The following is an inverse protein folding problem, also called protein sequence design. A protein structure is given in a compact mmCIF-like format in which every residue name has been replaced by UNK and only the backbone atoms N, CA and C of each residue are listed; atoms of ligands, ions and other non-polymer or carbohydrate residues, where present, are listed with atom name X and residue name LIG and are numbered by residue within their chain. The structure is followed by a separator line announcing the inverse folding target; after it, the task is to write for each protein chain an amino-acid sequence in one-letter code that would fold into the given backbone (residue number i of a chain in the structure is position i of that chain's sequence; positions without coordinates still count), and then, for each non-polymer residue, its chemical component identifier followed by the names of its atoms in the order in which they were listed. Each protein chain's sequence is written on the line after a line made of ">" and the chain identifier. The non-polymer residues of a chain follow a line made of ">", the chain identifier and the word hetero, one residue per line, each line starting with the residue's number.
data_IF_184736709460
#
_entry.id   IF_184736709460
#
_cell.length_a   1.000
_cell.length_b   1.000
_cell.length_c   1.000
_cell.angle_alpha   90.00
_cell.angle_beta   90.00
_cell.angle_gamma   90.00
#
_symmetry.space_group_name_H-M   'P 1'
#
loop_
_entity.id
_entity.type
_entity.pdbx_description
1 polymer ?
#
# COMPACT_ATOMS: atom_id res chain seq x y z
N UNK A 1 13.56 -5.81 -22.27
CA UNK A 1 13.00 -6.08 -20.56
C UNK A 1 12.17 -4.58 -19.90
N UNK A 2 11.20 -5.21 -19.09
CA UNK A 2 10.63 -3.63 -18.48
C UNK A 2 11.44 -3.86 -17.27
N UNK A 3 12.04 -2.42 -16.65
CA UNK A 3 12.80 -2.32 -15.59
C UNK A 3 11.75 -2.48 -14.06
N UNK A 4 11.74 -2.51 -13.05
CA UNK A 4 10.72 -2.17 -12.11
C UNK A 4 10.01 -1.65 -11.46
N UNK A 5 11.04 -0.43 -11.53
CA UNK A 5 10.14 1.12 -11.40
C UNK A 5 9.08 1.00 -12.59
N UNK A 6 8.97 0.97 -13.70
CA UNK A 6 7.89 0.55 -14.50
C UNK A 6 7.06 0.22 -14.13
N UNK A 7 7.04 -1.25 -13.98
CA UNK A 7 6.45 -2.55 -13.09
C UNK A 7 5.77 -1.87 -11.70
N UNK A 8 6.38 -0.98 -10.94
CA UNK A 8 5.92 -0.37 -9.98
C UNK A 8 4.81 0.99 -10.15
N UNK A 9 5.07 1.38 -11.03
CA UNK A 9 3.99 2.00 -11.79
C UNK A 9 2.97 1.67 -12.07
N UNK A 10 2.46 0.94 -12.72
CA UNK A 10 1.55 0.00 -13.48
C UNK A 10 0.76 -0.29 -11.71
N UNK A 11 1.54 -0.86 -10.85
CA UNK A 11 1.25 -1.34 -8.99
C UNK A 11 0.76 -0.36 -8.22
N UNK A 12 1.35 1.17 -8.99
CA UNK A 12 0.11 2.44 -7.98
C UNK A 12 -0.81 2.13 -8.36
N UNK A 13 -0.64 2.62 -10.26
CA UNK A 13 -1.90 3.09 -10.72
C UNK A 13 -2.99 2.00 -10.50
N UNK A 14 -2.64 0.85 -10.70
CA UNK A 14 -3.79 -0.22 -10.61
C UNK A 14 -4.62 -0.21 -9.02
N UNK A 15 -3.61 -0.22 -8.47
CA UNK A 15 -3.91 -0.04 -6.72
C UNK A 15 -4.60 1.07 -6.24
N UNK A 16 -4.25 2.23 -6.94
CA UNK A 16 -4.73 3.47 -6.68
C UNK A 16 -6.64 3.31 -7.26
N UNK A 17 -6.33 3.00 -8.63
CA UNK A 17 -7.81 2.91 -9.42
C UNK A 17 -9.00 2.03 -8.75
N UNK A 18 -8.39 0.50 -8.48
CA UNK A 18 -9.21 0.04 -7.76
C UNK A 18 -9.64 0.13 -6.16
N UNK A 19 -8.77 0.88 -5.53
CA UNK A 19 -8.60 1.26 -4.42
C UNK A 19 -10.12 2.34 -4.09
N UNK A 20 -10.12 3.47 -5.29
CA UNK A 20 -11.16 4.04 -5.48
C UNK A 20 -12.34 3.32 -5.94
N UNK A 21 -12.41 2.18 -6.41
CA UNK A 21 -13.49 1.26 -6.93
C UNK A 21 -13.98 0.89 -5.78
N UNK A 22 -13.23 -0.01 -5.23
CA UNK A 22 -13.30 -1.10 -3.66
C UNK A 22 -14.01 -0.32 -2.55
N UNK A 23 -13.20 0.56 -2.34
CA UNK A 23 -13.42 1.45 -1.29
C UNK A 23 -13.60 3.15 -0.84
N UNK A 24 -13.18 3.50 -2.60
CA UNK A 24 -13.95 5.12 -2.65
C UNK A 24 -12.61 5.74 -2.26
N UNK A 25 -11.88 5.52 -2.46
CA UNK A 25 -10.52 6.35 -1.77
C UNK A 25 -10.37 7.45 -2.90
N UNK A 26 -10.75 8.80 -2.37
CA UNK A 26 -10.17 10.11 -3.14
C UNK A 26 -8.71 10.67 -3.29
N UNK A 27 -8.01 11.01 -4.31
CA UNK A 27 -7.08 11.22 -4.71
C UNK A 27 -7.03 12.54 -5.31
N UNK A 28 -6.16 13.68 -5.30
CA UNK A 28 -5.92 14.87 -5.68
C UNK A 28 -5.20 14.85 -6.95
N UNK A 29 -5.42 15.58 -7.92
CA UNK A 29 -4.35 15.41 -9.18
C UNK A 29 -4.29 16.86 -9.75
N UNK A 30 -2.48 17.21 -9.56
CA UNK A 30 -2.12 18.59 -10.53
C UNK A 30 -1.83 18.12 -12.22
N UNK A 31 -2.37 19.01 -12.76
CA UNK A 31 -1.85 18.67 -14.04
C UNK A 31 -1.81 17.50 -14.95
N UNK A 32 -3.25 17.04 -14.35
CA UNK A 32 -3.39 15.22 -14.46
C UNK A 32 -2.45 14.23 -13.93
N UNK A 33 -1.35 14.59 -12.63
CA UNK A 33 -0.51 13.96 -12.26
C UNK A 33 -1.15 13.60 -10.58
N UNK A 34 -1.05 12.26 -9.71
CA UNK A 34 -1.16 11.83 -8.90
C UNK A 34 -0.91 12.83 -8.15
N UNK A 35 -1.17 13.38 -6.95
CA UNK A 35 -0.84 14.39 -5.93
C UNK A 35 -0.65 13.73 -4.63
N UNK A 36 -1.74 13.38 -4.14
CA UNK A 36 -2.14 12.28 -2.94
C UNK A 36 -3.23 12.11 -2.79
N UNK A 37 -3.61 11.56 -1.59
CA UNK A 37 -5.09 10.49 -1.17
C UNK A 37 -5.61 11.61 -0.21
N UNK A 38 -6.97 12.20 -0.14
CA UNK A 38 -7.64 13.16 0.83
C UNK A 38 -9.26 12.33 1.42
N UNK A 39 -9.13 11.19 1.41
CA UNK A 39 -10.33 10.61 1.59
C UNK A 39 -11.10 9.25 1.47
N UNK A 40 -12.10 9.24 2.32
CA UNK A 40 -13.36 8.22 1.74
C UNK A 40 -14.73 8.64 1.91
N UNK A 41 -15.73 8.60 0.48
CA UNK A 41 -16.52 9.12 0.64
C UNK A 41 -17.39 8.35 1.49
N UNK A 42 -18.57 9.47 2.17
CA UNK A 42 -19.93 8.65 2.53
C UNK A 42 -20.55 7.84 2.06
N UNK A 43 -21.08 6.57 2.24
CA UNK A 43 -21.84 6.00 1.36
C UNK A 43 -21.49 5.33 -0.08
N UNK A 44 -20.11 5.30 0.26
CA UNK A 44 -19.38 4.56 -1.44
C UNK A 44 -20.36 3.63 -1.66
N UNK A 45 -20.26 3.20 -3.04
CA UNK A 45 -20.84 2.12 -3.43
C UNK A 45 -19.43 0.83 -3.93
N UNK A 46 -19.26 -0.21 -3.74
CA UNK A 46 -18.07 -1.08 -4.57
C UNK A 46 -18.43 -1.32 -5.88
N UNK A 47 -17.81 -1.14 -6.73
CA UNK A 47 -17.58 -1.14 -8.15
C UNK A 47 -16.61 -2.60 -8.35
N UNK A 48 -17.29 -3.55 -8.97
CA UNK A 48 -16.24 -4.65 -9.33
C UNK A 48 -15.88 -4.31 -10.64
N UNK A 49 -14.49 -4.44 -11.10
CA UNK A 49 -14.54 -3.74 -12.71
C UNK A 49 -14.46 -5.23 -13.51
N UNK A 50 -14.02 -6.62 -12.67
CA UNK A 50 -14.36 -7.59 -13.57
C UNK A 50 -13.52 -8.41 -14.69
N UNK A 51 -12.84 -7.15 -15.41
CA UNK A 51 -12.00 -7.21 -16.75
C UNK A 51 -10.48 -6.49 -16.27
N UNK A 52 -9.86 -6.26 -15.22
CA UNK A 52 -8.59 -6.39 -15.42
C UNK A 52 -7.73 -7.09 -15.76
N UNK A 53 -7.18 -6.55 -16.68
CA UNK A 53 -6.16 -7.24 -17.66
C UNK A 53 -5.47 -6.40 -18.91
N UNK A 54 -3.92 -6.50 -19.16
CA UNK A 54 -3.23 -5.44 -20.27
C UNK A 54 -3.71 -4.65 -21.29
N UNK A 55 -5.10 -5.54 -21.51
CA UNK A 55 -5.87 -4.47 -22.88
C UNK A 55 -6.51 -3.37 -22.59
N UNK A 56 -7.03 -3.71 -20.84
CA UNK A 56 -7.92 -2.50 -19.87
C UNK A 56 -6.61 -1.49 -19.40
N UNK A 57 -5.42 -2.00 -19.69
CA UNK A 57 -4.80 -0.71 -19.05
C UNK A 57 -4.10 0.34 -19.76
N UNK A 58 -4.34 1.22 -19.96
CA UNK A 58 -4.18 2.70 -21.14
C UNK A 58 -3.02 3.51 -20.68
N UNK A 59 -2.15 3.61 -21.84
CA UNK A 59 -1.27 4.71 -21.22
C UNK A 59 -1.66 5.78 -21.49
N UNK A 60 -0.94 7.44 -20.99
CA UNK A 60 -1.01 8.12 -21.48
C UNK A 60 -0.20 8.99 -22.09
N UNK A 61 -0.37 9.95 -23.44
CA UNK A 61 0.20 10.58 -24.15
C UNK A 61 0.10 12.07 -23.57
N UNK A 62 1.33 13.02 -23.51
CA UNK A 62 1.45 14.47 -23.56
C UNK A 62 2.61 14.63 -24.24
N UNK A 63 2.14 15.48 -24.96
CA UNK A 63 3.12 16.28 -26.14
C UNK A 63 4.03 15.73 -26.78
N UNK A 64 3.70 14.63 -27.32
CA UNK A 64 4.92 13.56 -28.42
C UNK A 64 5.54 12.60 -27.65
N UNK A 65 5.98 12.53 -26.07
CA UNK A 65 6.58 12.41 -25.00
C UNK A 65 5.30 11.19 -24.42
N UNK A 66 5.80 9.78 -24.13
CA UNK A 66 5.42 8.79 -22.98
C UNK A 66 5.36 9.77 -21.92
N UNK A 67 4.10 9.81 -21.42
CA UNK A 67 4.13 9.76 -20.02
C UNK A 67 3.38 8.68 -19.49
N UNK A 68 4.39 7.99 -19.00
CA UNK A 68 3.95 6.24 -18.42
C UNK A 68 2.79 6.82 -16.97
N UNK A 69 1.96 7.22 -17.44
CA UNK A 69 0.94 6.74 -16.20
C UNK A 69 -0.16 6.07 -17.08
N UNK A 70 -0.21 4.41 -16.17
CA UNK A 70 -1.25 3.90 -16.60
C UNK A 70 -2.38 4.21 -15.88
N UNK A 71 -3.56 4.13 -16.57
CA UNK A 71 -4.95 4.41 -16.22
C UNK A 71 -5.88 3.21 -16.12
N UNK A 72 -6.23 2.25 -15.47
CA UNK A 72 -7.50 1.51 -15.69
C UNK A 72 -8.80 2.28 -16.57
N UNK A 73 -9.25 1.46 -17.70
CA UNK A 73 -10.26 1.49 -18.77
C UNK A 73 -10.79 0.31 -18.57
N UNK A 74 -11.87 0.66 -19.43
CA UNK A 74 -13.29 -0.28 -19.45
C UNK A 74 -13.78 -0.55 -18.87
N UNK A 75 -14.97 -0.10 -17.99
CA UNK A 75 -15.88 -0.41 -17.12
C UNK A 75 -17.01 -1.47 -17.70
N UNK A 76 -17.14 -1.50 -19.37
CA UNK A 76 -18.28 -2.39 -19.84
C UNK A 76 -18.61 -3.17 -18.98
N UNK A 77 -18.01 -4.32 -18.32
CA UNK A 77 -18.19 -5.61 -17.85
C UNK A 77 -18.07 -4.87 -16.31
N UNK A 78 -18.12 -3.83 -15.89
CA UNK A 78 -18.32 -3.36 -14.09
C UNK A 78 -19.56 -3.89 -13.67
N UNK A 79 -19.77 -4.01 -11.96
CA UNK A 79 -21.17 -3.95 -11.38
C UNK A 79 -20.40 -3.54 -10.23
N UNK A 80 -21.45 -2.64 -9.93
CA UNK A 80 -21.89 -1.81 -8.47
C UNK A 80 -22.43 -2.65 -8.06
N UNK A 81 -21.86 -2.93 -6.71
CA UNK A 81 -22.28 -3.71 -5.58
C UNK A 81 -24.31 -2.89 -5.01
N UNK A 82 -24.72 -3.34 -4.62
CA UNK A 82 -26.37 -2.71 -3.99
C UNK A 82 -26.38 -3.61 -3.04
N UNK A 83 -26.69 -3.17 -1.63
CA UNK A 83 -27.29 -3.59 -0.50
C UNK A 83 -29.02 -4.54 -0.87
N UNK A 84 -28.13 -5.77 -0.90
CA UNK A 84 -29.56 -7.15 -1.10
C UNK A 84 -29.80 -7.26 -2.33
N UNK A 85 -28.44 -6.51 -3.44
CA UNK A 85 -28.34 -7.12 -4.74
C UNK A 85 -27.74 -8.39 -4.98
N UNK A 86 -28.29 -9.50 -5.36
CA UNK A 86 -27.45 -11.03 -5.88
C UNK A 86 -26.87 -10.33 -6.83
N UNK A 87 -25.14 -11.01 -6.08
CA UNK A 87 -23.99 -11.03 -8.04
C UNK A 87 -24.59 -11.32 -9.04
N UNK A 88 -24.25 -10.39 -10.00
CA UNK A 88 -24.54 -10.62 -11.43
C UNK A 88 -24.04 -12.27 -11.74
N UNK A 89 -24.96 -13.23 -12.18
CA UNK A 89 -24.41 -14.50 -12.79
C UNK A 89 -23.70 -15.02 -13.82
N UNK A 90 -24.20 -13.81 -14.80
CA UNK A 90 -23.65 -13.68 -16.27
C UNK A 90 -22.09 -13.75 -16.32
N UNK A 91 -21.67 -14.40 -17.46
CA UNK A 91 -20.33 -14.77 -17.39
C UNK A 91 -19.62 -12.98 -18.19
N UNK A 92 -18.18 -12.13 -17.36
CA UNK A 92 -17.94 -11.13 -17.84
C UNK A 92 -16.35 -11.47 -17.73
N UNK A 93 -15.96 -10.42 -18.60
CA UNK A 93 -14.71 -10.15 -18.86
C UNK A 93 -13.92 -11.41 -19.78
N UNK A 94 -12.42 -11.29 -19.67
CA UNK A 94 -11.71 -12.04 -20.75
C UNK A 94 -11.55 -13.66 -20.04
N UNK A 95 -11.65 -14.76 -20.07
CA UNK A 95 -11.22 -15.82 -19.53
C UNK A 95 -9.97 -16.29 -19.24
N UNK A 96 -9.02 -15.70 -20.22
CA UNK A 96 -7.77 -16.22 -19.38
C UNK A 96 -7.27 -15.26 -18.25
N UNK A 97 -8.01 -14.71 -18.13
CA UNK A 97 -7.08 -14.01 -16.74
C UNK A 97 -8.31 -13.94 -15.73
N UNK A 98 -9.28 -14.86 -16.19
CA UNK A 98 -9.98 -15.34 -14.92
C UNK A 98 -9.47 -15.78 -14.08
N UNK A 99 -9.70 -15.07 -12.35
CA UNK A 99 -9.36 -16.00 -11.11
C UNK A 99 -9.71 -17.12 -10.94
N UNK A 100 -9.16 -18.25 -10.35
CA UNK A 100 -9.12 -19.68 -10.56
C UNK A 100 -10.69 -20.12 -10.13
N UNK A 101 -10.85 -19.32 -8.41
CA UNK A 101 -12.37 -19.56 -8.21
C UNK A 101 -13.78 -19.24 -9.33
N UNK A 102 -13.49 -18.32 -10.41
CA UNK A 102 -14.41 -17.95 -10.81
C UNK A 102 -14.42 -18.89 -12.82
N UNK A 103 -13.07 -18.98 -12.81
CA UNK A 103 -12.76 -20.25 -13.88
C UNK A 103 -13.51 -21.42 -13.30
N UNK A 104 -12.91 -22.29 -11.99
CA UNK A 104 -13.69 -23.12 -11.78
C UNK A 104 -15.11 -23.12 -11.40
N UNK A 105 -15.68 -22.49 -11.08
CA UNK A 105 -17.21 -22.72 -10.78
C UNK A 105 -18.15 -21.72 -12.30
N UNK A 106 -17.02 -21.29 -13.65
CA UNK A 106 -17.88 -21.17 -14.73
C UNK A 106 -17.59 -22.67 -15.47
N UNK A 107 -16.99 -23.79 -15.14
CA UNK A 107 -16.70 -25.20 -15.40
C UNK A 107 -17.81 -25.59 -14.79
N UNK A 108 -18.18 -25.91 -13.74
CA UNK A 108 -18.89 -26.92 -12.74
C UNK A 108 -20.19 -26.45 -12.70
N UNK A 109 -20.77 -25.22 -13.21
CA UNK A 109 -22.09 -24.64 -13.21
C UNK A 109 -22.63 -24.16 -14.14
N UNK A 110 -22.12 -24.94 -15.18
CA UNK A 110 -22.54 -24.44 -17.06
C UNK A 110 -22.47 -23.20 -16.96
N UNK A 111 -21.67 -22.53 -16.62
CA UNK A 111 -21.17 -20.71 -17.34
C UNK A 111 -22.09 -19.64 -15.66
N UNK A 112 -22.86 -20.41 -14.85
CA UNK A 112 -23.02 -19.51 -13.87
C UNK A 112 -21.90 -18.78 -12.88
N UNK A 113 -21.83 -17.83 -13.05
CA UNK A 113 -20.87 -17.33 -11.65
C UNK A 113 -21.11 -16.31 -10.67
N UNK A 114 -21.18 -17.15 -9.25
CA UNK A 114 -21.56 -16.24 -8.08
C UNK A 114 -20.48 -16.23 -7.13
N UNK A 115 -19.31 -16.33 -7.52
CA UNK A 115 -18.12 -16.05 -6.71
C UNK A 115 -17.53 -14.38 -7.22
N UNK A 116 -18.36 -13.74 -8.08
CA UNK A 116 -17.42 -11.97 -8.49
C UNK A 116 -17.07 -11.63 -7.04
N UNK A 117 -15.83 -11.07 -6.64
CA UNK A 117 -15.92 -9.79 -5.77
C UNK A 117 -14.67 -9.02 -5.82
N UNK A 118 -14.16 -7.99 -4.90
CA UNK A 118 -12.85 -7.67 -5.43
C UNK A 118 -11.93 -8.29 -5.45
N UNK A 119 -11.28 -9.64 -4.66
CA UNK A 119 -10.48 -10.38 -5.00
C UNK A 119 -10.10 -10.89 -6.09
N UNK A 120 -10.84 -11.10 -7.35
CA UNK A 120 -11.07 -11.57 -8.75
C UNK A 120 -10.52 -9.92 -9.39
N UNK A 121 -10.16 -9.03 -8.83
CA UNK A 121 -10.24 -7.64 -9.97
C UNK A 121 -8.59 -7.83 -9.38
N UNK A 122 -8.05 -8.33 -8.09
CA UNK A 122 -6.88 -8.56 -7.55
C UNK A 122 -6.16 -9.70 -8.46
N UNK A 123 -6.35 -10.43 -8.70
CA UNK A 123 -6.02 -11.63 -9.33
C UNK A 123 -5.50 -10.72 -10.74
N UNK A 124 -6.64 -10.00 -11.24
CA UNK A 124 -6.16 -9.45 -12.56
C UNK A 124 -4.99 -8.41 -12.61
N UNK A 125 -5.01 -8.21 -11.40
CA UNK A 125 -3.62 -6.90 -11.30
C UNK A 125 -2.31 -8.09 -11.29
N UNK A 126 -2.24 -8.86 -10.38
CA UNK A 126 -1.34 -9.80 -10.07
C UNK A 126 -0.82 -10.52 -11.69
N UNK A 127 -2.08 -10.49 -12.37
CA UNK A 127 -1.74 -11.15 -13.84
C UNK A 127 -1.38 -10.39 -15.05
N UNK A 128 -1.36 -8.40 -14.58
CA UNK A 128 -0.83 -7.41 -15.24
C UNK A 128 0.65 -7.19 -15.09
N UNK A 129 1.04 -7.74 -13.58
CA UNK A 129 2.38 -7.34 -13.13
C UNK A 129 3.21 -8.74 -13.38
N UNK A 130 2.96 -9.88 -13.51
CA UNK A 130 3.48 -11.01 -13.90
C UNK A 130 3.61 -11.06 -15.38
N UNK A 131 2.55 -10.59 -16.57
CA UNK A 131 2.46 -10.93 -18.03
C UNK A 131 3.71 -9.52 -18.15
N UNK A 132 3.79 -7.96 -17.54
CA UNK A 132 4.94 -7.34 -17.58
C UNK A 132 6.31 -8.40 -16.84
N UNK A 133 6.46 -8.90 -16.09
CA UNK A 133 7.33 -9.44 -15.42
C UNK A 133 8.15 -11.13 -16.43
N UNK A 134 7.21 -11.56 -16.88
CA UNK A 134 7.27 -12.96 -17.70
C UNK A 134 6.95 -12.92 -18.86
N UNK A 135 6.54 -12.03 -19.30
CA UNK A 135 5.91 -12.08 -20.93
C UNK A 135 4.55 -13.45 -20.94
N UNK A 136 4.29 -13.91 -19.86
CA UNK A 136 3.45 -15.81 -19.95
C UNK A 136 2.29 -15.07 -19.01
N UNK A 137 0.97 -15.30 -19.64
CA UNK A 137 0.06 -15.35 -18.82
C UNK A 137 -0.18 -16.09 -17.33
N UNK A 138 -0.37 -15.53 -16.36
CA UNK A 138 -0.06 -16.78 -15.47
C UNK A 138 -1.33 -17.65 -15.29
N UNK A 139 -0.78 -19.11 -15.20
CA UNK A 139 -1.50 -20.49 -15.36
C UNK A 139 -2.71 -20.11 -14.24
N UNK A 140 -3.84 -20.42 -14.30
CA UNK A 140 -4.58 -20.10 -13.51
C UNK A 140 -5.19 -21.25 -12.51
N UNK A 141 -4.81 -22.63 -12.65
CA UNK A 141 -5.05 -23.86 -11.94
C UNK A 141 -4.46 -23.30 -10.63
N UNK A 142 -5.02 -24.15 -9.54
CA UNK A 142 -4.13 -23.81 -8.03
C UNK A 142 -2.89 -24.88 -8.25
N UNK A 143 -2.96 -26.22 -9.17
CA UNK A 143 -1.86 -27.04 -9.01
C UNK A 143 -0.80 -26.14 -9.75
N UNK A 144 -0.94 -25.26 -10.19
CA UNK A 144 0.28 -24.22 -11.26
C UNK A 144 0.67 -23.36 -9.70
N UNK A 145 0.43 -23.21 -8.91
CA UNK A 145 1.19 -21.78 -7.78
C UNK A 145 2.68 -21.88 -7.68
N UNK A 146 3.32 -22.94 -7.46
CA UNK A 146 4.30 -23.35 -7.00
C UNK A 146 5.50 -22.92 -8.20
N UNK A 147 4.75 -23.31 -8.84
CA UNK A 147 5.38 -23.24 -10.51
C UNK A 147 5.47 -21.53 -10.80
N UNK A 148 4.30 -21.23 -10.35
CA UNK A 148 4.42 -19.22 -10.12
C UNK A 148 5.08 -18.53 -9.64
N UNK A 149 5.21 -19.16 -8.46
CA UNK A 149 6.07 -18.60 -7.38
C UNK A 149 7.81 -19.13 -7.34
N UNK A 150 7.99 -20.01 -8.02
CA UNK A 150 9.23 -20.29 -8.50
C UNK A 150 9.82 -19.83 -9.41
N UNK A 151 8.89 -19.03 -10.62
CA UNK A 151 9.43 -18.27 -11.71
C UNK A 151 9.83 -17.28 -11.31
N UNK A 152 9.08 -16.11 -10.21
CA UNK A 152 9.06 -14.65 -9.58
C UNK A 152 10.42 -14.89 -9.05
N UNK A 153 11.10 -16.01 -7.89
CA UNK A 153 11.62 -16.02 -7.45
C UNK A 153 12.78 -16.44 -8.09
N UNK A 154 12.60 -17.27 -8.92
CA UNK A 154 13.88 -17.47 -9.89
C UNK A 154 14.56 -15.49 -10.84
N UNK A 155 13.41 -14.87 -11.43
CA UNK A 155 13.35 -13.61 -11.75
C UNK A 155 14.06 -13.05 -10.87
N UNK A 156 13.63 -12.48 -9.09
CA UNK A 156 14.47 -11.76 -8.18
C UNK A 156 15.99 -12.63 -8.27
N UNK A 157 16.45 -13.99 -8.32
CA UNK A 157 17.90 -14.45 -7.83
C UNK A 157 18.39 -14.19 -9.70
N UNK A 158 18.21 -12.97 -10.49
CA UNK A 158 19.05 -12.71 -11.92
C UNK A 158 18.59 -13.66 -12.96
N UNK A 159 17.71 -14.83 -12.94
CA UNK A 159 17.58 -15.77 -13.90
C UNK A 159 17.38 -15.16 -15.22
N UNK A 160 18.53 -14.70 -16.46
CA UNK A 160 18.03 -14.09 -17.59
C UNK A 160 17.68 -12.76 -17.59
N UNK A 161 17.86 -12.07 -16.86
CA UNK A 161 17.61 -10.58 -17.01
C UNK A 161 18.49 -9.95 -15.27
N UNK A 162 18.10 -8.37 -15.41
CA UNK A 162 18.58 -7.92 -14.08
C UNK A 162 17.60 -8.28 -12.81
N UNK A 163 17.84 -8.69 -11.79
CA UNK A 163 17.12 -9.18 -10.67
C UNK A 163 15.77 -8.12 -10.27
N UNK A 164 14.54 -8.70 -10.51
CA UNK A 164 14.25 -8.30 -9.89
C UNK A 164 13.45 -7.92 -8.34
N UNK A 165 13.04 -6.85 -7.80
CA UNK A 165 13.05 -6.69 -6.49
C UNK A 165 12.38 -7.83 -5.57
N UNK A 166 13.01 -8.69 -4.69
CA UNK A 166 12.13 -9.61 -3.82
C UNK A 166 10.58 -9.35 -3.28
N UNK A 167 10.59 -7.91 -3.07
CA UNK A 167 8.97 -7.16 -2.45
C UNK A 167 8.27 -7.21 -4.03
N UNK A 168 8.98 -6.83 -4.95
CA UNK A 168 7.66 -6.79 -6.40
C UNK A 168 7.66 -8.42 -6.41
N UNK A 169 8.38 -9.56 -6.34
CA UNK A 169 7.93 -10.91 -6.82
C UNK A 169 7.06 -11.38 -5.66
N UNK A 170 7.17 -10.99 -4.43
CA UNK A 170 6.21 -11.12 -3.26
C UNK A 170 5.06 -10.39 -3.86
N UNK A 171 4.85 -9.48 -3.85
CA UNK A 171 3.53 -8.40 -3.92
C UNK A 171 2.70 -9.07 -4.91
N UNK A 172 3.69 -9.45 -6.23
CA UNK A 172 3.16 -9.95 -7.65
C UNK A 172 2.61 -11.92 -6.86
N UNK A 173 3.38 -12.42 -6.61
CA UNK A 173 2.51 -13.67 -6.32
C UNK A 173 1.58 -13.58 -4.90
N UNK A 174 1.34 -12.70 -4.06
CA UNK A 174 -0.04 -12.69 -2.93
C UNK A 174 -1.32 -12.07 -3.97
N UNK A 175 -0.69 -11.23 -5.18
CA UNK A 175 -2.00 -10.78 -5.76
C UNK A 175 -2.23 -12.60 -6.41
N UNK A 176 -1.34 -13.23 -6.67
CA UNK A 176 -1.89 -14.21 -7.92
C UNK A 176 -2.24 -15.24 -6.72
N UNK A 177 -2.50 -15.49 -5.76
CA UNK A 177 -2.86 -16.59 -4.40
C UNK A 177 -3.98 -17.34 -4.89
N UNK A 178 -4.34 -18.69 -5.23
CA UNK A 178 -5.58 -19.16 -5.67
C UNK A 178 -6.60 -19.11 -4.50
N UNK A 179 -6.37 -18.66 -3.23
CA UNK A 179 -7.29 -18.37 -2.50
C UNK A 179 -7.38 -17.05 -2.33
N UNK A 180 -8.90 -16.61 -2.80
CA UNK A 180 -9.42 -15.12 -2.53
C UNK A 180 -9.21 -14.56 -1.46
N UNK A 181 -9.34 -15.21 -0.07
CA UNK A 181 -8.43 -14.56 1.37
C UNK A 181 -7.57 -14.38 1.16
N UNK A 182 -7.04 -15.09 0.64
CA UNK A 182 -5.10 -14.81 0.85
C UNK A 182 -4.58 -13.91 0.04
N UNK A 183 -5.14 -12.96 -0.64
CA UNK A 183 -4.88 -12.89 -2.03
C UNK A 183 -5.25 -11.08 -1.06
N UNK A 184 -4.08 -9.91 -1.64
CA UNK A 184 -4.02 -8.84 -1.03
C UNK A 184 -5.53 -7.90 -1.34
N UNK A 185 -6.05 -6.76 -0.80
CA UNK A 185 -6.64 -5.61 -0.81
C UNK A 185 -5.97 -4.88 -2.23
N UNK A 186 -6.64 -3.73 -2.70
CA UNK A 186 -6.40 -3.07 -3.12
C UNK A 186 -5.92 -1.95 -2.45
N UNK A 187 -5.92 -1.57 -1.47
CA UNK A 187 -5.27 -0.76 -0.59
C UNK A 187 -4.04 -1.59 -0.07
N UNK A 188 -3.62 -2.59 0.33
CA UNK A 188 -3.03 -3.33 0.52
C UNK A 188 -2.12 -3.31 -0.77
N UNK A 189 -2.19 -3.31 -2.04
CA UNK A 189 -1.21 -3.01 -3.14
C UNK A 189 -1.12 -1.70 -2.96
N UNK A 190 -1.84 -0.98 -2.85
CA UNK A 190 -1.25 0.09 -2.67
C UNK A 190 -0.29 0.95 -1.53
N UNK A 191 -0.60 0.53 -0.53
CA UNK A 191 0.28 0.71 0.72
C UNK A 191 1.83 0.85 0.37
N UNK A 192 1.97 -0.46 -0.47
CA UNK A 192 3.39 -1.19 -0.88
C UNK A 192 3.85 -0.05 -2.03
N UNK A 193 3.28 0.16 -2.97
CA UNK A 193 3.14 0.51 -4.71
C UNK A 193 3.65 1.96 -4.14
N UNK A 194 3.00 2.76 -3.07
CA UNK A 194 2.89 4.04 -3.28
C UNK A 194 4.58 4.18 -2.60
N UNK A 195 5.66 3.25 -1.77
CA UNK A 195 6.77 3.35 -1.48
C UNK A 195 7.65 3.10 -2.71
N UNK A 196 7.85 3.12 -3.70
CA UNK A 196 8.33 2.74 -4.73
C UNK A 196 9.04 3.72 -5.19
N UNK A 197 8.39 5.33 -5.18
CA UNK A 197 9.28 6.51 -5.50
C UNK A 197 9.41 7.10 -3.87
N UNK A 198 11.10 7.07 -3.68
CA UNK A 198 11.15 7.76 -2.36
C UNK A 198 11.41 8.91 -2.73
N UNK A 199 11.50 9.85 -3.71
CA UNK A 199 11.55 10.54 -4.01
C UNK A 199 10.45 12.06 -3.14
N UNK A 200 10.76 13.09 -3.00
CA UNK A 200 9.70 14.14 -2.52
C UNK A 200 8.34 13.87 -2.75
N UNK A 201 7.74 13.41 -4.18
CA UNK A 201 6.32 13.61 -4.24
C UNK A 201 5.92 12.22 -3.90
N UNK A 202 6.87 10.98 -3.97
CA UNK A 202 6.40 10.00 -3.63
C UNK A 202 6.04 9.72 -1.64
N UNK A 203 7.30 10.34 -1.33
CA UNK A 203 6.88 10.12 0.40
C UNK A 203 6.04 10.98 0.57
N UNK A 204 5.64 12.05 -0.15
CA UNK A 204 3.94 12.91 0.03
C UNK A 204 3.24 11.80 0.11
N UNK A 205 2.76 11.46 -1.40
CA UNK A 205 2.15 10.49 -1.93
C UNK A 205 1.27 9.29 -0.81
N UNK A 206 2.55 8.38 -0.35
CA UNK A 206 2.77 7.43 0.48
C UNK A 206 2.22 8.04 1.97
N UNK A 207 2.45 9.04 2.37
CA UNK A 207 2.28 9.89 3.44
C UNK A 207 0.92 10.30 3.44
N UNK A 208 0.23 10.61 2.66
CA UNK A 208 -1.25 10.95 2.03
C UNK A 208 -2.17 9.88 2.41
N UNK A 209 -1.49 8.22 2.04
CA UNK A 209 -2.39 7.44 2.00
C UNK A 209 -2.37 7.19 3.04
N UNK A 210 -1.54 6.70 3.80
CA UNK A 210 -1.00 6.69 5.46
C UNK A 210 -2.59 7.35 6.91
N UNK A 211 -2.37 8.61 6.07
CA UNK A 211 -3.14 9.88 6.80
C UNK A 211 -5.14 9.10 6.52
N UNK A 212 -4.82 9.10 5.02
CA UNK A 212 -6.49 8.93 4.65
C UNK A 212 -6.30 7.62 5.42
N UNK A 213 -5.60 6.87 5.28
CA UNK A 213 -6.29 5.10 6.02
C UNK A 213 -6.71 5.31 7.68
N UNK A 214 -5.14 5.89 8.14
CA UNK A 214 -5.97 5.97 9.99
C UNK A 214 -7.23 7.20 9.96
N UNK A 215 -7.90 7.55 8.81
CA UNK A 215 -9.31 8.45 9.24
C UNK A 215 -10.67 7.42 8.23
N UNK A 216 -9.90 6.22 8.10
CA UNK A 216 -11.09 5.30 7.71
C UNK A 216 -11.46 4.63 8.61
N UNK A 217 -12.86 4.66 9.03
CA UNK A 217 -13.71 4.62 10.38
C UNK A 217 -15.12 3.36 9.80
N UNK A 218 -15.09 3.74 8.28
CA UNK A 218 -16.33 2.47 8.55
C UNK A 218 -16.01 1.30 8.03
N UNK A 219 -14.34 0.84 8.05
CA UNK A 219 -14.25 -0.53 7.94
C UNK A 219 -12.86 -0.87 8.79
N UNK A 220 -13.11 -1.13 10.20
CA UNK A 220 -11.65 -1.24 10.82
C UNK A 220 -10.72 -2.51 10.38
N UNK A 221 -12.06 -3.68 9.74
CA UNK A 221 -10.90 -5.42 9.52
C UNK A 221 -10.56 -4.77 8.59
N UNK A 222 -10.81 -3.92 7.64
CA UNK A 222 -9.76 -3.48 6.62
C UNK A 222 -9.06 -2.72 6.73
N UNK A 223 -8.92 -1.81 7.25
CA UNK A 223 -7.84 -0.98 7.76
C UNK A 223 -6.99 -2.35 8.79
N UNK A 224 -7.36 -3.10 9.29
CA UNK A 224 -6.79 -3.83 10.42
C UNK A 224 -5.54 -4.70 9.63
N UNK A 225 -6.36 -4.93 8.74
CA UNK A 225 -5.45 -6.55 7.33
C UNK A 225 -4.19 -5.51 6.81
N UNK A 226 -4.47 -4.26 6.30
CA UNK A 226 -3.75 -3.66 5.64
C UNK A 226 -2.54 -3.26 5.78
N UNK A 227 -3.11 -2.84 7.64
CA UNK A 227 -1.55 -2.68 8.10
C UNK A 227 -0.99 -3.57 8.99
N UNK A 228 -1.77 -4.77 9.63
CA UNK A 228 -0.75 -5.83 9.59
C UNK A 228 0.11 -6.71 8.53
N UNK A 229 -0.56 -6.80 7.36
CA UNK A 229 -0.10 -7.94 6.24
C UNK A 229 1.56 -6.47 6.12
N UNK A 230 1.17 -5.18 6.01
CA UNK A 230 2.27 -4.37 5.71
C UNK A 230 3.25 -4.47 6.82
N UNK A 231 2.99 -4.61 7.26
CA UNK A 231 3.65 -4.35 8.58
C UNK A 231 4.27 -6.12 8.70
N UNK A 232 3.90 -6.91 8.88
CA UNK A 232 4.59 -8.23 8.98
C UNK A 232 5.03 -9.00 7.36
N UNK A 233 4.58 -8.41 6.48
CA UNK A 233 5.09 -9.16 5.17
C UNK A 233 6.03 -8.08 4.41
N UNK A 234 5.77 -6.77 4.30
CA UNK A 234 6.16 -6.04 3.37
C UNK A 234 7.18 -5.04 3.50
N UNK A 235 7.13 -4.51 5.37
CA UNK A 235 7.92 -3.60 5.38
C UNK A 235 9.34 -4.40 6.50
N UNK A 236 9.24 -5.21 6.24
CA UNK A 236 10.90 -6.19 6.40
C UNK A 236 11.28 -5.92 5.24
N UNK A 237 10.98 -6.21 3.77
CA UNK A 237 11.71 -6.51 2.52
C UNK A 237 12.07 -4.64 2.33
N UNK A 238 10.96 -3.87 2.13
CA UNK A 238 11.38 -2.40 2.59
C UNK A 238 12.99 -2.06 3.36
N UNK A 239 12.74 -1.81 4.44
CA UNK A 239 13.72 -2.47 5.41
C UNK A 239 15.20 -3.11 4.64
N UNK A 240 15.28 -4.31 4.30
CA UNK A 240 16.23 -4.32 3.94
C UNK A 240 16.62 -4.12 2.34
N UNK A 241 15.83 -3.36 1.63
CA UNK A 241 16.17 -2.08 0.61
C UNK A 241 16.62 -0.75 0.80
N UNK A 242 16.56 -0.80 2.42
CA UNK A 242 16.89 0.50 2.84
C UNK A 242 16.16 1.51 2.27
N UNK A 243 14.83 1.57 2.57
CA UNK A 243 13.93 2.28 1.92
C UNK A 243 13.23 3.60 2.41
N UNK A 244 13.12 4.60 1.97
CA UNK A 244 13.74 6.24 2.30
C UNK A 244 11.99 6.60 3.08
N UNK A 245 11.94 6.44 4.25
CA UNK A 245 10.47 6.48 4.80
C UNK A 245 10.24 8.33 5.68
N UNK A 246 9.35 9.28 5.24
CA UNK A 246 8.96 10.40 5.77
C UNK A 246 8.87 10.16 7.33
N UNK A 247 9.27 11.25 8.00
CA UNK A 247 8.77 11.85 9.14
C UNK A 247 7.07 11.85 9.34
N UNK A 248 6.52 11.64 8.62
CA UNK A 248 4.77 11.71 8.67
C UNK A 248 4.25 10.16 8.16
N UNK A 249 5.45 9.45 8.01
CA UNK A 249 4.71 8.12 7.51
C UNK A 249 5.36 7.00 8.59
N UNK A 250 6.46 7.54 9.09
CA UNK A 250 7.13 6.74 10.36
C UNK A 250 5.93 6.83 11.57
N UNK A 251 5.29 8.04 12.13
CA UNK A 251 4.25 8.18 12.66
C UNK A 251 3.05 7.59 12.92
N UNK A 252 2.47 7.87 11.49
CA UNK A 252 1.04 7.01 10.70
C UNK A 252 1.26 5.68 10.93
N UNK A 253 2.46 4.83 10.35
CA UNK A 253 2.32 3.77 10.54
C UNK A 253 2.24 3.46 11.62
N UNK A 254 3.47 3.98 12.73
CA UNK A 254 3.59 3.40 14.09
C UNK A 254 2.34 3.55 14.98
N UNK A 255 1.59 4.48 14.97
CA UNK A 255 0.30 5.07 15.49
C UNK A 255 -1.02 3.79 15.10
N UNK A 256 -0.96 3.09 13.63
CA UNK A 256 -1.82 2.29 12.66
C UNK A 256 -1.09 1.01 13.97
N UNK A 257 0.19 0.85 13.70
CA UNK A 257 0.48 -0.39 13.98
C UNK A 257 0.08 -0.45 15.42
N UNK A 258 0.32 0.56 16.26
CA UNK A 258 0.09 0.43 17.15
C UNK A 258 -1.33 -0.09 17.88
N UNK A 259 -2.49 0.66 17.21
CA UNK A 259 -3.99 0.39 17.40
C UNK A 259 -4.05 -1.15 16.66
N UNK A 260 -3.84 -1.60 15.78
CA UNK A 260 -4.16 -3.05 15.39
C UNK A 260 -3.51 -3.81 15.15
N UNK A 261 -1.87 -3.78 15.33
CA UNK A 261 -1.02 -5.17 15.64
C UNK A 261 -0.06 -4.99 16.76
N UNK A 262 -0.84 -4.58 18.07
CA UNK A 262 0.30 -3.83 19.02
C UNK A 262 1.41 -4.82 19.59
N UNK A 263 1.60 -6.12 18.95
CA UNK A 263 2.63 -7.37 19.49
C UNK A 263 3.84 -6.69 18.46
N UNK A 264 3.65 -6.83 17.07
CA UNK A 264 4.45 -5.84 16.19
C UNK A 264 5.08 -4.73 16.44
N UNK A 265 4.99 -3.81 17.44
CA UNK A 265 5.22 -2.28 17.55
C UNK A 265 6.81 -2.09 17.53
N UNK A 266 7.24 -3.08 18.22
CA UNK A 266 9.35 -3.09 18.11
C UNK A 266 9.50 -3.18 17.10
N UNK A 267 9.39 -3.98 16.35
CA UNK A 267 9.84 -4.57 14.71
C UNK A 267 9.08 -3.68 13.72
N UNK A 268 7.91 -2.98 14.00
CA UNK A 268 7.26 -2.16 12.70
C UNK A 268 9.12 -0.75 13.28
N UNK A 269 8.84 -0.18 14.45
CA UNK A 269 9.80 0.83 14.67
C UNK A 269 11.37 0.27 14.18
N UNK A 270 11.45 -0.78 14.44
CA UNK A 270 13.01 -1.37 14.44
C UNK A 270 13.30 -1.46 12.73
N UNK A 271 12.28 -1.53 11.99
CA UNK A 271 12.24 -1.40 10.36
C UNK A 271 12.50 -0.52 9.99
N UNK A 272 11.27 0.47 10.23
CA UNK A 272 11.45 2.38 9.67
C UNK A 272 12.84 2.69 9.94
N UNK A 273 12.86 2.41 11.18
CA UNK A 273 14.39 3.11 11.29
C UNK A 273 15.76 2.39 10.82
N UNK A 274 15.25 1.76 9.78
CA UNK A 274 16.43 1.30 9.30
C UNK A 274 17.02 1.62 7.54
N UNK A 275 15.89 2.26 7.25
CA UNK A 275 15.56 2.99 5.85
C UNK A 275 15.79 4.47 5.72
N UNK A 276 16.14 5.00 7.26
CA UNK A 276 16.30 6.58 7.39
C UNK A 276 17.74 7.42 6.31
N UNK A 277 17.41 8.28 5.85
CA UNK A 277 18.19 9.36 5.15
C UNK A 277 18.69 10.33 5.82
N UNK A 278 20.13 10.48 5.73
CA UNK A 278 21.22 11.03 6.02
C UNK A 278 20.32 12.89 6.62
N UNK A 279 19.95 12.93 7.56
CA UNK A 279 20.04 14.43 7.88
C UNK A 279 19.56 14.52 9.72
N UNK A 280 18.18 13.37 9.87
CA UNK A 280 17.69 13.26 11.16
C UNK A 280 17.90 11.76 11.30
N UNK A 281 18.63 11.48 12.29
CA UNK A 281 18.57 10.09 12.85
C UNK A 281 17.56 10.48 13.69
N UNK A 282 16.58 9.55 12.57
CA UNK A 282 15.33 8.88 13.23
C UNK A 282 15.52 7.81 14.29
N UNK A 283 16.26 8.13 15.21
CA UNK A 283 16.98 6.92 16.44
C UNK A 283 15.51 6.42 17.58
N UNK A 284 14.45 7.39 16.98
CA UNK A 284 13.43 7.31 17.58
C UNK A 284 12.33 7.95 16.97
N UNK A 285 10.92 7.44 17.28
CA UNK A 285 9.55 7.76 16.50
C UNK A 285 9.64 9.45 16.89
N UNK A 286 9.46 9.92 18.32
CA UNK A 286 10.05 11.46 18.73
C UNK A 286 10.60 12.51 18.12
N UNK A 287 11.89 11.55 17.16
CA UNK A 287 12.38 12.39 16.00
C UNK A 287 11.75 12.78 14.99
N UNK A 288 10.85 11.77 14.61
CA UNK A 288 10.22 11.59 13.03
C UNK A 288 8.74 12.86 13.61
N UNK A 289 8.53 12.55 14.78
CA UNK A 289 7.38 13.36 15.28
C UNK A 289 7.69 14.73 15.42
N UNK A 290 9.10 14.73 15.97
CA UNK A 290 9.92 16.39 15.60
C UNK A 290 9.95 16.65 14.60
N UNK A 291 10.07 16.18 13.14
CA UNK A 291 10.15 16.50 11.83
C UNK A 291 8.87 17.06 11.73
N UNK A 292 7.85 16.79 11.58
CA UNK A 292 6.26 16.68 11.37
C UNK A 292 5.97 18.57 11.69
N UNK A 293 5.68 19.54 9.83
CA UNK A 293 5.07 20.48 9.66
C UNK A 293 4.28 21.28 11.03
N UNK A 294 3.59 22.26 11.44
CA UNK A 294 2.87 23.08 12.04
C UNK A 294 1.66 22.38 11.89
N UNK A 295 1.50 22.77 10.40
CA UNK A 295 -0.04 22.34 10.09
C UNK A 295 -0.58 20.67 10.32
N UNK A 296 -0.17 19.88 10.50
CA UNK A 296 -0.25 18.35 10.82
C UNK A 296 -1.01 17.92 11.92
N UNK A 297 -1.32 19.09 12.80
CA UNK A 297 -1.90 19.17 14.51
C UNK A 297 -3.04 17.59 14.66
N UNK A 298 -3.84 17.32 13.28
CA UNK A 298 -4.74 15.75 13.23
C UNK A 298 -3.97 14.87 13.21
N UNK A 299 -2.58 14.75 12.45
CA UNK A 299 -1.46 13.62 13.04
C UNK A 299 -0.99 13.51 14.20
N UNK A 300 -1.15 14.40 15.12
CA UNK A 300 -0.63 14.42 16.50
C UNK A 300 -1.94 13.99 17.51
N UNK A 301 -3.28 13.95 17.26
CA UNK A 301 -4.13 13.68 17.94
C UNK A 301 -4.35 12.52 17.47
N UNK A 302 -4.37 11.82 16.19
CA UNK A 302 -4.35 10.52 15.81
C UNK A 302 -3.00 10.10 16.43
N UNK A 303 -1.91 10.12 16.34
CA UNK A 303 -0.45 9.40 16.82
C UNK A 303 -0.84 9.10 18.15
N UNK A 304 -1.01 9.48 19.28
CA UNK A 304 -0.70 9.42 20.42
C UNK A 304 -1.31 10.46 21.79
N UNK A 305 -2.28 9.56 21.87
CA UNK A 305 -3.28 10.45 22.95
C UNK A 305 -2.40 10.36 24.60
N UNK A 306 -1.41 11.31 24.66
CA UNK A 306 -0.09 11.71 26.10
C UNK A 306 -0.84 11.27 27.13
N UNK A 307 -1.99 10.65 27.61
CA UNK A 307 -2.42 10.63 28.96
C UNK A 307 -1.78 9.20 29.55
N UNK A 308 -0.97 8.36 28.99
CA UNK A 308 -0.94 7.25 29.54
C UNK A 308 1.07 6.49 29.36
N UNK A 309 1.99 7.98 28.64
CA UNK A 309 3.32 7.98 28.55
C UNK A 309 4.05 8.28 29.34
N UNK A 310 4.93 7.42 29.83
CA UNK A 310 5.48 6.48 29.89
C UNK A 310 5.42 5.01 30.25
N UNK A 311 4.72 5.28 31.14
CA UNK A 311 3.63 4.51 32.11
C UNK A 311 3.19 3.14 30.95
N UNK A 312 3.21 3.48 29.76
CA UNK A 312 2.44 2.35 29.04
C UNK A 312 4.03 1.48 28.25
N UNK A 313 4.02 0.09 28.56
CA UNK A 313 4.96 -0.79 28.20
C UNK A 313 5.38 -0.88 26.83
N UNK A 314 4.43 -0.71 26.30
CA UNK A 314 4.79 -1.10 24.73
C UNK A 314 5.34 -0.22 23.37
N UNK A 315 6.09 1.02 24.48
CA UNK A 315 6.15 2.07 24.33
C UNK A 315 7.45 2.89 24.69
N UNK A 316 8.29 1.71 25.79
CA UNK A 316 9.19 1.99 26.22
C UNK A 316 10.58 1.27 25.51
N UNK A 317 10.29 1.06 24.11
CA UNK A 317 11.58 0.52 23.37
C UNK A 317 11.44 1.77 22.44
N UNK A 318 10.22 2.20 22.56
CA UNK A 318 10.36 3.69 21.24
C UNK A 318 10.90 4.87 21.83
N UNK A 319 12.04 5.18 22.49
CA UNK A 319 12.77 6.00 23.64
C UNK A 319 13.25 7.11 23.45
N UNK A 320 13.52 8.20 24.00
CA UNK A 320 14.15 9.46 23.61
C UNK A 320 15.17 9.20 23.52
N UNK A 321 16.12 9.57 22.52
CA UNK A 321 17.61 9.78 22.25
C UNK A 321 18.16 11.47 21.83
N UNK A 322 18.66 11.98 22.10
CA UNK A 322 20.04 12.93 21.12
C UNK A 322 19.86 11.99 20.04
N UNK A 323 19.70 13.57 18.60
CA UNK A 323 20.37 12.59 17.98
C UNK A 323 21.91 13.17 17.94
N UNK A 324 22.57 13.23 16.02
CA UNK A 324 23.87 12.98 15.71
C UNK A 324 24.38 14.48 16.11
N UNK A 325 23.50 15.58 16.67
CA UNK A 325 23.88 16.88 16.74
C UNK A 325 23.80 17.11 18.56
N UNK A 326 23.77 16.08 18.59
CA UNK A 326 23.14 16.14 20.32
C UNK A 326 21.66 17.06 20.63
N UNK A 327 20.99 16.77 20.13
CA UNK A 327 19.63 17.59 19.82
C UNK A 327 18.80 16.54 20.45
N UNK A 328 17.69 17.16 21.09
CA UNK A 328 16.45 16.54 21.59
C UNK A 328 15.35 17.02 21.14
N UNK A 329 14.33 15.71 20.87
CA UNK A 329 13.11 15.90 20.39
C UNK A 329 12.68 17.41 20.30
N UNK A 330 12.52 17.66 21.77
CA UNK A 330 11.64 19.17 21.89
C UNK A 330 12.60 20.40 21.67
N UNK A 331 13.89 20.29 21.50
CA UNK A 331 14.82 21.50 20.79
C UNK A 331 14.64 21.43 19.04
N UNK A 332 14.72 20.00 18.20
CA UNK A 332 14.51 19.74 17.30
C UNK A 332 13.11 20.51 16.66
N UNK A 333 11.98 20.14 17.47
CA UNK A 333 10.39 20.63 17.15
C UNK A 333 10.54 22.54 17.68
N UNK A 334 11.27 23.13 18.57
CA UNK A 334 11.78 24.74 18.54
C UNK A 334 12.15 25.18 17.28
N UNK A 335 13.55 24.65 17.06
CA UNK A 335 13.74 24.67 15.97
C UNK A 335 13.24 24.88 14.22
N UNK A 336 11.75 23.87 14.32
CA UNK A 336 11.04 24.07 13.49
C UNK A 336 9.88 24.88 13.76
N UNK A 337 10.00 25.73 14.96
CA UNK A 337 9.15 26.23 15.33
C UNK A 337 7.43 25.84 16.03
N UNK A 338 7.90 24.63 16.00
CA UNK A 338 6.67 23.80 16.70
C UNK A 338 6.28 24.20 18.44
N UNK A 339 6.25 25.01 18.60
CA UNK A 339 6.41 25.48 19.78
C UNK A 339 5.31 24.34 20.98
N UNK A 340 4.15 24.34 20.45
CA UNK A 340 3.03 23.48 21.40
C UNK A 340 3.84 22.14 21.75
N UNK A 341 4.28 21.17 20.48
CA UNK A 341 5.02 20.47 20.40
C UNK A 341 6.57 20.00 20.82
N UNK A 342 7.04 21.13 20.95
CA UNK A 342 8.22 21.25 21.99
C UNK A 342 7.77 21.03 23.56
N UNK A 343 6.76 22.23 23.96
CA UNK A 343 6.73 22.06 25.18
C UNK A 343 5.77 20.71 25.76
N UNK A 344 5.03 20.11 24.91
CA UNK A 344 5.05 18.48 24.91
C UNK A 344 6.27 18.02 25.17
N UNK A 345 6.90 17.54 24.16
CA UNK A 345 8.31 17.29 24.47
C UNK A 345 9.07 17.37 25.88
N UNK A 346 9.57 18.78 25.87
CA UNK A 346 10.22 19.49 26.93
C UNK A 346 10.18 18.45 28.12
N UNK A 347 8.84 18.22 28.59
CA UNK A 347 8.35 17.10 29.83
C UNK A 347 8.70 15.81 29.61
N UNK A 348 9.17 15.09 28.53
CA UNK A 348 9.57 13.88 28.02
C UNK A 348 10.78 13.79 28.31
N UNK A 349 11.75 14.98 27.79
CA UNK A 349 13.30 14.62 27.36
C UNK A 349 13.97 15.13 28.76
N UNK A 350 12.94 15.65 29.98
CA UNK A 350 13.34 16.27 31.21
C UNK A 350 13.33 14.79 32.40
#
# INVERSE_FOLDING_TARGET
>A
MFPDTLTWTFAEALGSALSRCHYGLEATREGGSLRGYIGFPSGWRTILHRDVKPGNVLIAFRNEELDLVPKLGDFGTSFQLQDGDALPTSHAGTRVYWAPEIAEEAQQYEGRITKWSSKGDIWGVGAVLHRILTKEIPRTQAANLTARIDKLQSLAAGAGREPISPLLAQVTAECLDPDPERRLSALSVLAVAAKSDTGPNGIHRSASFWRTLARFTDDVAVVSSVVAHFVTEHLPLLADLATLFGPEEVVLIMSLCKMHCPAKLSTCHMQLCRGFDGNMTCSTVFHALAGIGQDCFDILQLAWDESKWPQEKDLLHVTIRKNSLGLLPSAIAALRGNMDLCLKLTQLDS
#
